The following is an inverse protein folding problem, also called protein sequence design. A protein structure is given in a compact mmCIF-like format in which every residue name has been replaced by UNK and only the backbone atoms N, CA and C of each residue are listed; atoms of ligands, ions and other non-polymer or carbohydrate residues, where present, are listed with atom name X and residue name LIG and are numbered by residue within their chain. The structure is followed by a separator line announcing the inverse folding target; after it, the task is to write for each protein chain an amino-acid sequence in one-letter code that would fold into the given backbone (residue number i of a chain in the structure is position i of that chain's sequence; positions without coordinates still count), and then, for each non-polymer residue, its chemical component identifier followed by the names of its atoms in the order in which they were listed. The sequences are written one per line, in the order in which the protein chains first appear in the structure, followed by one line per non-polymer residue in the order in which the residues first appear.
data_IF_869681354633
#
_entry.id   IF_869681354633
#
_cell.length_a   1.000
_cell.length_b   1.000
_cell.length_c   1.000
_cell.angle_alpha   90.00
_cell.angle_beta   90.00
_cell.angle_gamma   90.00
#
_symmetry.space_group_name_H-M   'P 1'
#
loop_
_entity.id
_entity.type
_entity.pdbx_description
1 polymer ?
#
# COMPACT_ATOMS: atom_id res chain seq x y z
N UNK A 1 -24.03 -33.15 15.65
CA UNK A 1 -24.69 -31.48 15.64
C UNK A 1 -23.93 -30.94 14.47
N UNK A 2 -25.07 -31.02 13.55
CA UNK A 2 -24.07 -30.26 12.54
C UNK A 2 -24.37 -28.88 12.43
N UNK A 3 -23.58 -28.16 12.59
CA UNK A 3 -23.72 -26.68 12.50
C UNK A 3 -24.19 -26.37 11.67
N UNK A 4 -25.51 -25.76 11.17
CA UNK A 4 -26.11 -24.96 10.13
C UNK A 4 -25.76 -23.73 9.98
N UNK A 5 -24.68 -23.47 9.04
CA UNK A 5 -23.93 -22.34 8.64
C UNK A 5 -25.63 -21.66 7.69
N UNK A 6 -25.99 -20.24 8.84
CA UNK A 6 -27.03 -19.82 7.76
C UNK A 6 -26.36 -18.87 6.21
N UNK A 7 -27.12 -19.59 5.39
CA UNK A 7 -26.82 -18.46 3.75
C UNK A 7 -26.23 -17.01 4.21
N UNK A 8 -27.05 -16.23 5.49
CA UNK A 8 -26.80 -14.90 5.54
C UNK A 8 -25.36 -15.03 6.06
N UNK A 9 -24.68 -15.99 6.64
CA UNK A 9 -23.24 -15.78 6.93
C UNK A 9 -21.90 -15.82 6.04
N UNK A 10 -22.59 -16.63 4.60
CA UNK A 10 -21.85 -17.03 3.52
C UNK A 10 -21.72 -15.77 3.00
N UNK A 11 -22.32 -14.96 2.66
CA UNK A 11 -23.13 -14.17 1.79
C UNK A 11 -22.09 -12.86 2.74
N UNK A 12 -21.99 -12.47 4.12
CA UNK A 12 -21.23 -11.80 5.27
C UNK A 12 -19.62 -11.67 4.58
N UNK A 13 -19.27 -12.95 5.08
CA UNK A 13 -17.77 -13.63 4.86
C UNK A 13 -17.50 -13.30 3.32
N UNK A 14 -18.07 -13.59 2.22
CA UNK A 14 -17.54 -13.05 0.75
C UNK A 14 -18.06 -11.92 0.88
N UNK A 15 -18.50 -10.92 1.48
CA UNK A 15 -18.64 -9.42 0.98
C UNK A 15 -17.07 -8.96 1.90
N UNK A 16 -16.30 -9.46 3.02
CA UNK A 16 -15.20 -9.66 3.74
C UNK A 16 -14.28 -9.69 3.04
N UNK A 17 -14.26 -10.73 2.48
CA UNK A 17 -13.16 -11.18 1.21
C UNK A 17 -13.23 -10.11 0.40
N UNK A 18 -13.88 -10.22 -0.30
CA UNK A 18 -14.05 -8.95 -1.31
C UNK A 18 -13.38 -7.66 -1.30
N UNK A 19 -13.65 -6.96 0.43
CA UNK A 19 -13.37 -6.19 0.67
C UNK A 19 -11.58 -5.62 1.13
N UNK A 20 -11.50 -7.02 1.43
CA UNK A 20 -9.79 -7.28 1.91
C UNK A 20 -9.20 -7.67 0.68
N UNK A 21 -9.63 -8.10 -0.12
CA UNK A 21 -8.82 -8.48 -1.60
C UNK A 21 -8.81 -7.25 -2.20
N UNK A 22 -9.29 -6.53 -2.77
CA UNK A 22 -9.75 -5.13 -3.49
C UNK A 22 -8.97 -3.85 -2.86
N UNK A 23 -8.79 -3.90 -1.03
CA UNK A 23 -7.88 -3.11 -0.38
C UNK A 23 -6.26 -3.59 -1.07
N UNK A 24 -6.19 -5.16 -1.14
CA UNK A 24 -4.61 -5.55 -0.83
C UNK A 24 -4.24 -5.09 -2.51
N UNK A 25 -5.49 -5.56 -3.61
CA UNK A 25 -5.13 -5.14 -4.91
C UNK A 25 -4.77 -4.19 -5.26
N UNK A 26 -5.36 -2.86 -4.58
CA UNK A 26 -4.81 -1.76 -5.11
C UNK A 26 -3.60 -1.14 -4.81
N UNK A 27 -3.02 -1.75 -3.40
CA UNK A 27 -1.86 -1.50 -3.06
C UNK A 27 -1.16 -2.54 -4.17
N UNK A 28 -0.91 -3.11 -4.91
CA UNK A 28 -0.19 -4.32 -5.41
C UNK A 28 -0.60 -3.22 -6.87
N UNK A 29 -1.26 -3.23 -7.30
CA UNK A 29 -1.42 -2.26 -8.74
C UNK A 29 -1.10 -0.72 -8.92
N UNK A 30 -0.97 -0.27 -7.83
CA UNK A 30 0.07 0.95 -7.54
C UNK A 30 1.41 0.78 -7.38
N UNK A 31 1.78 0.10 -6.90
CA UNK A 31 3.64 -1.34 -6.66
C UNK A 31 3.41 -1.54 -8.53
N UNK A 32 2.56 -1.96 -9.29
CA UNK A 32 2.69 -1.94 -10.89
C UNK A 32 2.92 -1.00 -11.40
N UNK A 33 2.02 0.09 -11.21
CA UNK A 33 1.82 1.59 -11.92
C UNK A 33 3.40 2.13 -11.93
N UNK A 34 3.85 1.85 -10.40
CA UNK A 34 5.20 2.83 -10.11
C UNK A 34 6.36 2.39 -11.50
N UNK A 35 6.41 0.83 -10.97
CA UNK A 35 7.26 -0.08 -12.31
C UNK A 35 7.12 0.61 -13.63
N UNK A 36 5.74 0.28 -13.94
CA UNK A 36 5.52 0.49 -15.52
C UNK A 36 6.22 2.20 -15.71
N UNK A 37 5.75 3.34 -15.21
CA UNK A 37 5.93 4.65 -15.39
C UNK A 37 7.55 5.08 -14.75
N UNK A 38 8.37 3.88 -14.22
CA UNK A 38 9.60 4.42 -13.69
C UNK A 38 10.85 5.29 -14.41
N UNK A 39 10.45 4.87 -15.52
CA UNK A 39 11.18 6.06 -16.69
C UNK A 39 10.93 7.32 -16.70
N UNK A 40 9.29 7.49 -16.37
CA UNK A 40 8.78 9.23 -16.78
C UNK A 40 8.89 9.30 -15.12
N UNK A 41 8.98 8.82 -14.00
CA UNK A 41 9.51 9.08 -13.01
C UNK A 41 10.53 9.63 -12.58
N UNK A 42 11.75 8.52 -13.18
CA UNK A 42 13.10 8.87 -12.90
C UNK A 42 13.46 10.44 -13.85
N UNK A 43 12.70 10.88 -14.96
CA UNK A 43 13.18 12.17 -15.57
C UNK A 43 12.76 13.48 -15.13
N UNK A 44 11.40 13.19 -14.46
CA UNK A 44 10.51 13.96 -14.09
C UNK A 44 11.46 14.16 -12.16
N UNK A 45 11.49 13.38 -11.40
CA UNK A 45 11.98 13.67 -9.66
C UNK A 45 13.13 13.23 -9.90
N UNK A 46 14.26 12.31 -10.40
CA UNK A 46 15.41 12.30 -10.61
C UNK A 46 16.77 13.23 -11.58
N UNK A 47 16.06 14.03 -12.14
CA UNK A 47 16.93 14.87 -13.25
C UNK A 47 18.46 14.23 -12.68
N UNK A 48 19.21 13.96 -13.58
CA UNK A 48 20.40 13.18 -13.66
C UNK A 48 21.41 13.83 -14.76
N UNK A 49 22.86 13.07 -14.72
CA UNK A 49 23.42 13.52 -16.07
C UNK A 49 23.28 12.34 -16.67
N UNK A 50 23.01 11.24 -16.11
CA UNK A 50 22.51 9.91 -16.99
C UNK A 50 21.54 9.34 -17.02
N UNK A 51 20.80 8.87 -17.84
CA UNK A 51 19.44 7.95 -17.97
C UNK A 51 19.20 6.76 -17.06
N UNK A 52 20.87 6.14 -17.06
CA UNK A 52 21.09 5.12 -16.31
C UNK A 52 20.76 5.28 -14.51
N UNK A 53 21.61 6.40 -14.33
CA UNK A 53 21.76 6.92 -12.89
C UNK A 53 20.31 7.34 -12.89
N UNK A 54 19.63 8.02 -13.28
CA UNK A 54 18.25 8.81 -12.90
C UNK A 54 17.33 7.07 -12.90
N UNK A 55 17.30 6.17 -13.41
CA UNK A 55 16.35 5.26 -13.81
C UNK A 55 16.66 4.28 -12.28
N UNK A 56 18.33 3.94 -12.14
CA UNK A 56 18.78 3.59 -10.52
C UNK A 56 17.91 3.76 -9.23
N UNK A 57 18.42 5.44 -9.41
CA UNK A 57 18.01 6.12 -8.19
C UNK A 57 15.76 6.08 -8.09
N UNK A 58 15.39 5.47 -9.34
CA UNK A 58 14.39 5.42 -9.05
C UNK A 58 13.33 4.09 -8.73
N UNK A 59 14.51 3.41 -8.89
CA UNK A 59 14.31 1.88 -8.97
C UNK A 59 14.79 1.36 -7.15
N UNK A 60 15.88 1.96 -6.58
CA UNK A 60 16.60 2.26 -5.06
C UNK A 60 15.01 2.60 -4.22
N UNK A 61 13.88 3.86 -4.80
CA UNK A 61 13.15 3.81 -3.74
C UNK A 61 12.22 3.44 -3.92
N UNK A 62 11.92 2.54 -5.24
CA UNK A 62 11.29 1.63 -5.37
C UNK A 62 11.58 0.40 -4.66
N UNK A 63 12.60 0.03 -4.65
CA UNK A 63 13.54 -0.92 -3.34
C UNK A 63 13.00 -0.69 -1.99
N UNK A 64 13.37 0.61 -1.75
CA UNK A 64 12.93 1.31 -0.35
C UNK A 64 11.20 0.80 0.15
N UNK A 65 10.23 1.31 -0.94
CA UNK A 65 9.41 1.21 -0.29
C UNK A 65 9.04 -0.66 0.26
N UNK A 66 9.71 -1.33 -0.47
CA UNK A 66 9.27 -2.71 -0.17
C UNK A 66 10.41 -2.84 1.45
N UNK A 67 10.99 -2.23 1.95
CA UNK A 67 11.84 -1.86 3.12
C UNK A 67 10.62 -1.28 4.37
N UNK A 68 9.61 -0.74 3.40
CA UNK A 68 9.18 0.11 4.17
C UNK A 68 7.93 -0.68 5.07
N UNK A 69 7.14 -1.73 4.28
CA UNK A 69 6.25 -2.60 4.42
C UNK A 69 6.36 -3.41 5.74
N UNK A 70 7.16 -4.11 6.11
CA UNK A 70 8.29 -4.81 7.34
C UNK A 70 7.88 -3.40 8.58
N UNK A 71 8.89 -2.29 7.95
CA UNK A 71 9.08 -1.38 9.29
C UNK A 71 7.70 -0.92 9.23
N UNK A 72 6.47 -0.69 8.61
CA UNK A 72 5.37 -0.32 8.79
C UNK A 72 4.35 -1.31 9.90
N UNK A 73 4.98 -2.47 9.62
CA UNK A 73 4.56 -3.44 10.00
C UNK A 73 4.74 -3.87 11.43
N UNK A 74 5.96 -3.32 11.87
CA UNK A 74 6.43 -3.29 13.64
C UNK A 74 5.83 -2.49 14.22
N UNK A 75 6.44 -1.28 13.41
CA UNK A 75 5.83 0.39 14.13
C UNK A 75 3.94 0.41 14.42
N UNK A 76 3.59 0.40 13.24
CA UNK A 76 1.91 0.81 13.42
C UNK A 76 1.93 -0.58 13.61
N UNK A 77 1.87 -1.56 13.89
CA UNK A 77 1.40 -2.76 14.22
C UNK A 77 1.24 -2.50 15.75
N UNK A 78 2.21 -2.52 16.42
CA UNK A 78 2.63 -2.51 17.69
C UNK A 78 1.61 -1.23 18.15
N UNK A 79 1.34 -0.30 17.43
CA UNK A 79 0.17 0.76 18.15
C UNK A 79 -1.04 0.30 17.49
N UNK A 80 -1.27 -0.18 16.80
CA UNK A 80 -2.76 -0.61 16.21
C UNK A 80 -3.17 -1.61 17.14
N UNK A 81 -2.37 -2.13 17.74
CA UNK A 81 -3.09 -3.34 18.65
C UNK A 81 -3.26 -2.89 20.26
N UNK A 82 -2.90 -1.41 20.38
CA UNK A 82 -3.16 -0.99 21.55
C UNK A 82 -4.51 -0.47 21.01
N UNK A 83 -4.69 0.43 20.09
CA UNK A 83 -5.77 1.33 19.82
C UNK A 83 -7.05 0.30 19.39
N UNK A 84 -6.59 -0.75 18.57
CA UNK A 84 -8.05 -1.03 18.10
C UNK A 84 -8.03 -1.54 16.84
N UNK A 85 -8.25 -2.63 16.10
CA UNK A 85 -8.84 -2.53 14.92
C UNK A 85 -8.98 -1.44 13.59
N UNK A 86 -9.98 -0.94 14.39
CA UNK A 86 -11.23 0.08 13.41
C UNK A 86 -9.76 1.56 13.20
N UNK A 87 -9.21 1.81 14.41
CA UNK A 87 -8.48 3.55 14.99
C UNK A 87 -7.33 3.03 13.84
N UNK A 88 -6.63 1.82 14.07
CA UNK A 88 -5.79 1.64 13.10
C UNK A 88 -5.97 1.78 11.23
N UNK A 89 -6.97 0.80 10.83
CA UNK A 89 -7.00 0.79 9.73
C UNK A 89 -7.43 2.69 8.99
N UNK A 90 -7.85 3.27 9.96
CA UNK A 90 -8.13 5.06 9.25
C UNK A 90 -6.91 5.52 9.58
N UNK A 91 -5.75 5.07 9.97
CA UNK A 91 -4.33 5.99 10.66
C UNK A 91 -3.55 5.64 9.40
N UNK A 92 -3.48 4.18 9.00
CA UNK A 92 -3.03 3.47 7.88
C UNK A 92 -3.42 4.21 6.54
N UNK A 93 -4.73 4.21 6.40
CA UNK A 93 -5.44 4.75 5.26
C UNK A 93 -4.81 6.71 4.96
N UNK A 94 -5.31 7.09 6.30
CA UNK A 94 -4.59 8.75 6.40
C UNK A 94 -3.48 8.72 6.16
N UNK A 95 -2.53 7.68 6.46
CA UNK A 95 -1.24 8.32 6.45
C UNK A 95 -0.67 8.21 4.17
N UNK A 96 -1.27 6.71 4.11
CA UNK A 96 -1.62 6.55 2.85
C UNK A 96 -2.02 7.70 2.04
N UNK A 97 -3.02 7.94 2.44
CA UNK A 97 -3.67 9.63 1.68
C UNK A 97 -2.52 10.96 1.60
N UNK A 98 -2.17 11.22 2.88
CA UNK A 98 -1.30 12.09 3.06
C UNK A 98 0.10 11.99 2.04
N UNK A 99 0.70 10.79 1.78
CA UNK A 99 2.17 10.40 0.91
C UNK A 99 1.38 10.84 -0.43
N UNK A 100 0.09 10.19 -1.02
CA UNK A 100 -0.16 10.55 -2.52
C UNK A 100 -0.90 12.32 -2.86
N UNK A 101 -1.13 13.17 -1.59
CA UNK A 101 -1.08 13.72 -1.77
C UNK A 101 0.13 14.83 -1.65
N UNK A 102 1.03 14.58 -0.92
CA UNK A 102 2.38 15.53 -1.08
C UNK A 102 3.35 14.87 -2.64
N UNK A 103 3.00 13.79 -3.05
CA UNK A 103 3.53 13.49 -4.34
C UNK A 103 2.74 14.62 -5.25
N UNK A 104 1.49 14.81 -4.92
CA UNK A 104 1.24 15.95 -6.26
C UNK A 104 0.83 17.33 -5.71
N UNK A 105 1.92 17.57 -4.81
CA UNK A 105 1.83 18.75 -4.62
C UNK A 105 3.15 19.42 -4.49
N UNK A 106 4.45 18.42 -5.16
CA UNK A 106 5.71 18.38 -5.34
C UNK A 106 5.65 18.71 -6.99
#
# INVERSE_FOLDING_TARGET
MVSSTSPATVRAKAGAIFRVTSGNFLEQFDFFLFGFYATYIAHTFFPASSEFASLMMTFAVFGAGFLMRPIGAIVLGAYIDKVGRRKGLIVTLSIMAAGTFLIVLI
#
